data_IF_043407718091
#
_entry.id   IF_043407718091
#
_cell.length_a   1.000
_cell.length_b   1.000
_cell.length_c   1.000
_cell.angle_alpha   90.00
_cell.angle_beta   90.00
_cell.angle_gamma   90.00
#
_symmetry.space_group_name_H-M   'P 1'
#
loop_
_entity.id
_entity.type
_entity.pdbx_description
1 polymer ?
#
# COMPACT_ATOMS: atom_id res chain seq x y z
N UNK A 1 3.68 -4.06 -13.52
CA UNK A 1 3.63 -3.38 -12.10
C UNK A 1 5.34 -2.14 -12.30
N UNK A 2 4.60 -0.69 -11.85
CA UNK A 2 5.65 0.33 -12.06
C UNK A 2 6.21 0.38 -10.88
N UNK A 3 7.27 1.46 -10.79
CA UNK A 3 8.31 1.99 -10.15
C UNK A 3 7.69 2.63 -8.93
N UNK A 4 8.08 2.67 -7.76
CA UNK A 4 7.37 3.92 -6.87
C UNK A 4 8.29 5.22 -7.12
N UNK A 5 9.27 5.44 -7.82
CA UNK A 5 9.80 6.62 -8.55
C UNK A 5 8.58 7.58 -9.44
N UNK A 6 7.63 6.92 -10.69
CA UNK A 6 6.74 6.84 -11.52
C UNK A 6 5.50 7.83 -11.11
N UNK A 7 5.26 7.14 -9.69
CA UNK A 7 4.27 7.82 -8.67
C UNK A 7 4.34 8.98 -8.28
N UNK A 8 5.69 9.16 -7.79
CA UNK A 8 6.59 10.30 -7.12
C UNK A 8 6.28 11.47 -7.60
N UNK A 9 7.54 11.12 -9.24
CA UNK A 9 7.79 11.66 -10.60
C UNK A 9 6.07 12.51 -10.72
N UNK A 10 5.00 11.95 -10.89
CA UNK A 10 3.58 12.07 -11.63
C UNK A 10 3.22 13.13 -10.43
N UNK A 11 3.24 12.74 -8.86
CA UNK A 11 2.55 14.02 -7.93
C UNK A 11 3.44 15.18 -7.82
N UNK A 12 4.84 15.25 -8.20
CA UNK A 12 5.66 16.41 -8.02
C UNK A 12 5.54 17.15 -9.66
N UNK A 13 5.33 16.56 -10.64
CA UNK A 13 5.45 17.29 -11.67
C UNK A 13 3.76 17.92 -11.97
N UNK A 14 2.59 17.01 -11.35
CA UNK A 14 1.56 17.83 -11.74
C UNK A 14 0.72 18.86 -10.63
N UNK A 15 1.11 18.38 -8.92
CA UNK A 15 1.27 18.76 -7.75
C UNK A 15 -0.23 18.74 -7.65
N UNK A 16 -1.23 17.67 -7.71
CA UNK A 16 -2.12 17.06 -7.51
C UNK A 16 -2.13 15.84 -6.67
N UNK A 17 -1.91 16.28 -5.02
CA UNK A 17 -1.83 15.01 -4.10
C UNK A 17 -3.16 14.01 -4.28
N UNK A 18 -2.71 12.62 -4.35
CA UNK A 18 -3.65 12.03 -4.22
C UNK A 18 -3.66 11.18 -5.75
N UNK A 19 -2.98 11.47 -6.89
CA UNK A 19 -2.07 10.89 -8.23
C UNK A 19 -1.33 9.37 -7.85
N UNK A 20 -0.17 10.42 -6.69
CA UNK A 20 0.74 9.07 -6.14
C UNK A 20 1.09 9.57 -5.35
N UNK A 21 2.04 9.61 -4.82
CA UNK A 21 2.57 10.34 -3.64
C UNK A 21 4.55 10.80 -3.32
N UNK A 22 4.48 11.81 -3.09
CA UNK A 22 5.92 12.65 -3.04
C UNK A 22 6.61 12.32 -2.37
N UNK A 23 6.21 11.90 -1.26
CA UNK A 23 6.76 11.69 -0.18
C UNK A 23 6.77 10.15 0.60
N UNK A 24 6.32 9.54 -0.81
CA UNK A 24 7.05 7.61 -0.78
C UNK A 24 7.96 7.23 -0.73
N UNK A 25 7.87 6.34 0.30
CA UNK A 25 9.32 5.72 1.09
C UNK A 25 10.26 6.81 1.50
N UNK A 26 9.72 7.64 1.97
CA UNK A 26 10.28 8.89 2.58
C UNK A 26 10.55 8.95 4.25
N UNK A 27 11.04 9.46 5.00
CA UNK A 27 11.22 9.74 6.35
C UNK A 27 11.09 10.95 6.52
N UNK A 28 10.15 11.36 6.77
CA UNK A 28 9.94 12.69 6.85
C UNK A 28 9.97 12.86 8.86
N UNK A 29 10.57 14.04 8.72
CA UNK A 29 11.21 14.96 10.41
C UNK A 29 10.86 16.44 10.06
N UNK A 30 9.97 16.59 11.50
CA UNK A 30 9.70 18.28 11.84
C UNK A 30 10.32 18.59 12.81
N UNK A 31 10.42 19.78 12.55
CA UNK A 31 11.19 20.71 14.26
C UNK A 31 12.11 19.75 14.59
N UNK A 32 13.11 19.34 13.54
CA UNK A 32 14.44 19.00 14.08
C UNK A 32 15.74 19.47 14.07
N UNK A 33 16.60 19.48 14.89
CA UNK A 33 17.96 19.77 14.63
C UNK A 33 19.11 19.04 14.64
N UNK A 34 19.64 18.96 13.58
CA UNK A 34 20.51 17.83 12.83
C UNK A 34 22.14 18.51 13.10
N UNK A 35 23.31 17.07 12.82
CA UNK A 35 24.20 17.72 13.10
C UNK A 35 25.26 16.26 11.77
N UNK A 36 25.74 16.55 10.98
CA UNK A 36 26.62 15.98 10.64
C UNK A 36 27.96 16.15 11.18
N UNK A 37 28.51 14.54 10.95
CA UNK A 37 29.20 14.49 11.77
C UNK A 37 30.24 12.93 11.02
N UNK A 38 31.95 13.14 10.83
CA UNK A 38 32.33 11.77 10.08
C UNK A 38 32.27 10.67 10.92
N UNK A 39 31.98 9.37 10.22
CA UNK A 39 31.88 8.11 11.41
C UNK A 39 32.94 8.16 12.05
N UNK A 40 32.66 7.59 13.54
CA UNK A 40 33.70 7.67 14.48
C UNK A 40 34.35 8.88 15.31
N UNK A 41 33.69 10.04 14.38
CA UNK A 41 34.32 11.30 14.89
C UNK A 41 33.35 12.29 15.98
N UNK A 42 33.87 12.95 16.97
CA UNK A 42 32.72 14.36 17.60
C UNK A 42 32.92 15.47 17.15
N UNK A 43 33.64 15.49 15.69
CA UNK A 43 33.52 16.94 14.95
C UNK A 43 32.54 17.03 14.34
N UNK A 44 32.00 17.90 15.20
CA UNK A 44 30.45 18.68 13.82
C UNK A 44 31.26 18.86 12.81
N UNK A 45 30.75 18.81 11.41
CA UNK A 45 31.25 19.63 10.20
C UNK A 45 30.30 20.46 10.25
N UNK A 46 28.98 19.87 10.19
CA UNK A 46 27.29 20.85 9.96
C UNK A 46 26.72 20.79 10.94
N UNK A 47 26.14 21.72 11.21
CA UNK A 47 25.01 21.81 11.81
C UNK A 47 23.97 22.69 11.77
N UNK A 48 22.16 22.43 11.71
CA UNK A 48 21.05 23.39 11.57
C UNK A 48 19.79 22.53 12.10
N UNK A 49 18.78 23.91 12.24
CA UNK A 49 17.71 23.63 12.28
C UNK A 49 16.75 23.54 11.18
N UNK A 50 15.81 22.95 11.08
CA UNK A 50 14.71 22.35 10.03
C UNK A 50 13.61 22.28 10.51
N UNK A 51 12.37 23.09 9.88
CA UNK A 51 11.02 22.58 9.95
C UNK A 51 10.68 21.59 9.27
N UNK A 52 11.17 21.12 8.53
CA UNK A 52 11.38 20.04 7.81
C UNK A 52 12.43 19.05 7.26
N UNK A 53 12.39 17.81 8.03
CA UNK A 53 13.27 17.08 6.75
C UNK A 53 13.13 15.71 6.27
N UNK A 54 13.45 15.83 5.27
CA UNK A 54 13.14 14.13 4.04
C UNK A 54 14.01 13.62 3.84
N UNK A 55 14.13 12.37 4.46
CA UNK A 55 15.69 11.78 4.11
C UNK A 55 14.39 10.14 3.22
N UNK A 56 15.44 9.71 2.42
CA UNK A 56 14.98 9.06 1.13
C UNK A 56 16.45 8.04 0.98
N UNK A 57 16.04 7.00 0.36
CA UNK A 57 16.98 6.15 -0.49
C UNK A 57 16.58 6.41 -2.19
N UNK A 58 17.63 6.34 -3.27
CA UNK A 58 16.79 6.48 -4.24
C UNK A 58 16.82 4.79 -4.78
N UNK A 59 17.86 4.02 -4.50
CA UNK A 59 17.62 2.99 -4.53
C UNK A 59 16.28 2.29 -4.42
N UNK A 60 15.89 2.65 -3.34
CA UNK A 60 14.43 2.20 -2.91
C UNK A 60 13.34 2.29 -3.61
N UNK A 61 13.15 3.52 -4.53
CA UNK A 61 12.49 4.18 -5.32
C UNK A 61 12.67 3.36 -6.69
N UNK A 62 13.67 2.61 -6.99
CA UNK A 62 13.64 1.69 -8.02
C UNK A 62 12.69 0.19 -8.00
N UNK A 63 12.60 0.05 -7.12
CA UNK A 63 11.43 -0.92 -6.64
C UNK A 63 10.12 -0.97 -7.03
N UNK A 64 9.54 -1.79 -7.73
CA UNK A 64 8.26 -2.21 -8.47
C UNK A 64 7.23 -2.09 -7.52
N UNK A 65 5.78 -1.61 -7.52
CA UNK A 65 4.71 -1.79 -6.89
C UNK A 65 3.68 -2.10 -7.89
N UNK A 66 2.65 -2.51 -6.84
CA UNK A 66 0.90 -3.00 -7.33
C UNK A 66 0.45 -2.90 -6.30
N UNK A 67 -0.48 -1.52 -6.39
CA UNK A 67 -1.52 -1.35 -5.39
C UNK A 67 -2.81 -2.18 -6.06
N UNK A 68 -3.93 -2.30 -4.69
CA UNK A 68 -5.18 -2.28 -5.13
C UNK A 68 -5.95 -2.17 -4.03
N UNK A 69 -7.07 -1.53 -3.60
CA UNK A 69 -7.80 -1.33 -2.72
C UNK A 69 -8.63 -2.66 -2.34
N UNK A 70 -7.98 -2.49 -0.82
CA UNK A 70 -8.48 -3.94 -0.16
C UNK A 70 -9.44 -3.92 0.29
N UNK A 71 -10.42 -4.73 0.99
CA UNK A 71 -11.59 -5.06 1.33
C UNK A 71 -11.36 -5.67 2.58
N UNK A 72 -11.17 -5.07 4.09
CA UNK A 72 -11.16 -5.29 4.55
C UNK A 72 -11.86 -5.18 6.34
N UNK A 73 -12.01 -5.82 6.93
CA UNK A 73 -13.28 -5.95 8.16
C UNK A 73 -14.20 -4.78 8.54
N UNK A 74 -13.05 -3.27 8.52
CA UNK A 74 -13.38 -2.09 8.43
C UNK A 74 -14.49 -1.44 7.73
N UNK A 75 -14.36 -1.95 6.38
CA UNK A 75 -15.13 -1.65 5.28
C UNK A 75 -16.51 -2.88 4.92
N UNK A 76 -16.66 -3.75 6.01
CA UNK A 76 -17.72 -4.89 5.97
C UNK A 76 -18.87 -4.66 7.34
N UNK A 77 -20.07 -4.95 7.00
CA UNK A 77 -20.85 -4.97 8.07
C UNK A 77 -21.50 -6.55 7.96
N UNK A 78 -21.56 -7.28 9.43
CA UNK A 78 -22.23 -8.38 9.03
C UNK A 78 -23.98 -8.19 9.18
N UNK A 79 -24.10 -9.19 8.20
CA UNK A 79 -25.90 -8.92 7.94
C UNK A 79 -26.68 -10.21 8.71
N UNK A 80 -25.36 -11.33 8.60
CA UNK A 80 -26.34 -12.46 9.77
C UNK A 80 -25.24 -13.39 9.82
N UNK A 81 -25.47 -14.16 11.01
CA UNK A 81 -24.22 -14.97 11.84
C UNK A 81 -24.67 -16.44 11.94
N UNK A 82 -24.27 -17.27 11.07
CA UNK A 82 -24.64 -19.18 11.73
C UNK A 82 -23.78 -19.00 12.54
N UNK A 83 -23.83 -18.98 14.05
CA UNK A 83 -23.14 -19.56 15.28
C UNK A 83 -22.71 -21.08 15.29
N UNK A 84 -23.24 -21.80 15.03
CA UNK A 84 -23.07 -23.46 14.68
C UNK A 84 -21.94 -23.63 13.73
N UNK A 85 -21.64 -23.03 12.35
CA UNK A 85 -21.20 -23.00 11.58
C UNK A 85 -19.82 -22.23 11.35
N UNK A 86 -20.08 -21.07 11.90
CA UNK A 86 -19.19 -20.20 11.91
C UNK A 86 -19.32 -19.04 10.75
N UNK A 87 -20.03 -19.38 10.07
CA UNK A 87 -20.99 -18.74 8.48
C UNK A 87 -21.11 -17.38 9.06
N UNK A 88 -20.68 -16.39 8.11
CA UNK A 88 -21.17 -15.36 8.04
C UNK A 88 -21.80 -14.75 6.77
N UNK A 89 -22.85 -13.72 6.68
CA UNK A 89 -22.80 -12.96 5.37
C UNK A 89 -22.39 -11.53 5.83
N UNK A 90 -21.45 -11.09 4.89
CA UNK A 90 -21.16 -9.30 4.99
C UNK A 90 -21.21 -8.52 3.70
N UNK A 91 -21.77 -7.65 4.21
CA UNK A 91 -21.98 -6.13 3.35
C UNK A 91 -20.78 -5.80 2.92
N UNK A 92 -20.46 -5.37 1.98
CA UNK A 92 -19.21 -3.87 2.04
C UNK A 92 -20.17 -3.16 2.13
N UNK A 93 -19.39 -2.15 2.88
CA UNK A 93 -19.84 -0.41 3.10
C UNK A 93 -18.76 0.42 2.69
N UNK A 94 -18.75 0.94 1.51
CA UNK A 94 -17.61 2.32 1.69
C UNK A 94 -18.33 3.32 2.18
N UNK A 95 -17.14 3.86 2.47
CA UNK A 95 -17.20 5.71 2.79
C UNK A 95 -17.60 6.53 1.94
N UNK A 96 -18.18 7.29 2.31
CA UNK A 96 -18.68 8.71 1.55
C UNK A 96 -17.53 8.85 0.87
N UNK A 97 -16.43 9.21 1.19
CA UNK A 97 -14.86 9.58 1.00
C UNK A 97 -14.40 8.65 -0.45
N UNK A 98 -14.53 7.36 0.01
CA UNK A 98 -14.45 6.40 -0.69
C UNK A 98 -15.32 6.31 -2.42
N UNK A 99 -16.45 6.63 -2.07
CA UNK A 99 -17.45 6.43 -3.29
C UNK A 99 -17.35 7.46 -4.02
N UNK A 100 -17.27 8.71 -3.55
CA UNK A 100 -16.83 9.89 -4.80
C UNK A 100 -15.07 10.05 -5.34
N UNK A 101 -14.23 9.23 -4.67
CA UNK A 101 -13.14 9.56 -5.14
C UNK A 101 -12.97 7.85 -6.11
N UNK A 102 -13.99 7.50 -5.93
CA UNK A 102 -13.96 5.95 -6.99
C UNK A 102 -14.85 6.52 -8.64
N UNK A 103 -16.13 6.88 -8.04
CA UNK A 103 -16.45 7.23 -9.35
C UNK A 103 -15.70 8.55 -9.94
N UNK A 104 -14.94 9.11 -9.79
CA UNK A 104 -13.86 9.89 -10.79
C UNK A 104 -12.73 8.65 -10.85
N UNK A 105 -11.82 8.05 -10.42
CA UNK A 105 -10.99 7.27 -10.55
C UNK A 105 -10.90 5.92 -11.08
N UNK A 106 -12.56 5.41 -10.58
CA UNK A 106 -12.55 4.39 -11.62
C UNK A 106 -12.96 3.96 -12.90
N UNK A 107 -12.81 3.26 -14.11
CA UNK A 107 -13.12 2.67 -15.31
C UNK A 107 -14.66 2.20 -15.11
N UNK A 108 -15.61 1.82 -15.87
CA UNK A 108 -16.25 0.88 -15.84
C UNK A 108 -16.84 -0.05 -15.01
N UNK A 109 -15.74 -0.33 -15.06
CA UNK A 109 -15.25 -1.72 -14.36
C UNK A 109 -13.97 -1.94 -13.27
N UNK A 110 -14.59 -3.05 -12.57
CA UNK A 110 -13.75 -3.24 -11.32
C UNK A 110 -13.36 -4.83 -11.18
N UNK A 111 -12.02 -5.40 -11.07
CA UNK A 111 -11.50 -6.33 -10.86
C UNK A 111 -11.74 -6.40 -8.75
N UNK A 112 -12.41 -8.06 -8.62
CA UNK A 112 -12.78 -8.20 -7.17
C UNK A 112 -11.61 -9.59 -6.90
N UNK A 113 -10.69 -9.18 -6.96
CA UNK A 113 -10.03 -10.24 -6.51
C UNK A 113 -9.80 -10.92 -5.17
N UNK A 114 -9.79 -12.66 -5.02
CA UNK A 114 -9.50 -13.42 -3.94
C UNK A 114 -7.81 -13.18 -3.71
N UNK A 115 -7.75 -12.42 -2.97
CA UNK A 115 -5.85 -12.45 -2.68
C UNK A 115 -5.56 -13.21 -2.12
N UNK A 116 -6.00 -14.57 -1.48
CA UNK A 116 -5.11 -15.73 -1.24
C UNK A 116 -4.58 -16.24 -2.27
N UNK A 117 -5.17 -16.94 -3.42
CA UNK A 117 -4.80 -17.94 -4.77
C UNK A 117 -4.02 -16.92 -5.41
N UNK A 118 -4.35 -15.21 -5.45
CA UNK A 118 -3.81 -14.08 -6.58
C UNK A 118 -2.55 -14.30 -6.24
N UNK A 119 -2.28 -13.95 -5.04
CA UNK A 119 -0.88 -13.99 -4.24
C UNK A 119 0.11 -15.07 -4.28
N UNK A 120 -0.57 -16.32 -4.53
CA UNK A 120 0.40 -18.05 -5.02
C UNK A 120 0.63 -17.14 -6.48
N UNK A 121 -0.27 -17.35 -7.20
CA UNK A 121 0.44 -16.93 -8.69
C UNK A 121 0.69 -16.17 -8.88
N UNK A 122 1.11 -14.68 -7.81
CA UNK A 122 1.87 -13.89 -8.13
C UNK A 122 3.71 -14.04 -7.66
N UNK A 123 3.83 -15.00 -6.61
CA UNK A 123 4.57 -15.49 -6.43
C UNK A 123 5.42 -16.56 -7.25
N UNK A 124 4.56 -17.21 -7.88
CA UNK A 124 5.16 -18.35 -8.58
C UNK A 124 5.45 -17.76 -9.77
N UNK A 125 4.99 -16.41 -10.58
CA UNK A 125 5.26 -15.47 -11.69
C UNK A 125 6.58 -14.72 -11.33
N UNK A 126 6.77 -14.10 -9.84
CA UNK A 126 7.33 -13.57 -9.52
C UNK A 126 8.78 -14.45 -9.35
N UNK A 127 8.92 -15.74 -8.83
CA UNK A 127 10.12 -16.33 -8.98
C UNK A 127 10.72 -16.74 -9.89
N UNK A 128 9.94 -17.19 -10.95
CA UNK A 128 10.27 -17.66 -12.62
C UNK A 128 10.82 -15.90 -13.00
N UNK A 129 10.75 -14.81 -13.01
CA UNK A 129 11.36 -13.91 -13.28
C UNK A 129 13.02 -13.14 -12.60
N UNK A 130 12.78 -14.45 -11.08
CA UNK A 130 14.29 -13.86 -10.20
C UNK A 130 13.82 -12.95 -9.57
N UNK A 131 12.61 -12.45 -9.11
CA UNK A 131 12.19 -11.40 -8.33
C UNK A 131 11.36 -12.07 -6.81
N UNK A 132 12.01 -11.18 -5.66
CA UNK A 132 11.51 -11.39 -5.02
C UNK A 132 10.44 -10.32 -4.35
N UNK A 133 9.21 -11.05 -3.93
CA UNK A 133 7.94 -10.01 -3.64
C UNK A 133 7.36 -10.01 -2.06
N UNK A 134 6.85 -8.89 -1.97
CA UNK A 134 6.85 -8.48 -0.24
C UNK A 134 5.34 -8.24 -0.47
N UNK A 135 4.21 -8.47 0.47
CA UNK A 135 2.86 -7.81 0.09
C UNK A 135 2.16 -7.94 1.36
N UNK A 136 1.79 -6.15 1.58
CA UNK A 136 0.81 -6.42 2.87
C UNK A 136 -0.30 -5.27 2.84
N UNK A 137 -0.93 -5.11 3.71
CA UNK A 137 -2.20 -3.71 4.03
C UNK A 137 -1.29 -2.55 4.18
N UNK A 138 -1.36 -1.62 3.67
CA UNK A 138 -0.62 -0.18 4.08
C UNK A 138 -0.99 0.52 5.14
N UNK A 139 -0.13 1.00 6.45
CA UNK A 139 0.13 1.47 7.94
C UNK A 139 -0.38 3.18 7.20
N UNK A 140 -1.09 3.28 7.72
CA UNK A 140 -1.45 4.43 7.39
C UNK A 140 -1.55 5.64 9.19
N UNK A 141 -0.10 6.66 9.05
CA UNK A 141 -0.05 7.72 9.95
C UNK A 141 0.21 8.57 9.70
N UNK A 142 0.28 9.39 11.16
CA UNK A 142 0.05 10.77 10.95
C UNK A 142 1.96 11.37 10.77
N UNK A 143 2.18 11.38 9.27
CA UNK A 143 3.52 11.75 9.39
C UNK A 143 4.39 13.15 9.83
N UNK A 144 2.97 14.06 10.18
CA UNK A 144 3.63 15.58 10.84
C UNK A 144 4.05 15.14 12.37
N UNK A 145 4.04 13.89 13.00
CA UNK A 145 4.47 13.58 13.97
C UNK A 145 5.75 13.00 13.88
N UNK A 146 6.92 12.98 14.82
CA UNK A 146 8.27 12.03 14.61
C UNK A 146 7.92 11.13 15.48
N UNK A 147 7.84 10.26 15.00
CA UNK A 147 8.07 8.46 16.12
C UNK A 147 9.19 7.97 16.06
N UNK A 148 9.75 8.01 16.95
CA UNK A 148 10.81 6.80 17.63
C UNK A 148 11.05 5.57 16.36
N UNK A 149 9.62 4.58 16.15
CA UNK A 149 9.57 3.37 15.36
C UNK A 149 9.70 3.50 14.26
N UNK A 150 9.52 4.71 13.54
CA UNK A 150 9.58 5.35 12.06
C UNK A 150 11.05 5.82 11.84
N UNK A 151 11.68 6.53 12.77
CA UNK A 151 13.02 6.75 12.55
C UNK A 151 14.25 4.61 12.77
N UNK A 152 13.92 4.18 13.68
CA UNK A 152 14.30 3.17 13.83
C UNK A 152 14.13 2.33 12.17
N UNK A 153 13.06 2.09 11.97
CA UNK A 153 12.48 1.64 10.66
C UNK A 153 13.40 1.92 9.50
N UNK A 154 13.43 3.07 9.32
CA UNK A 154 13.87 3.47 8.05
C UNK A 154 16.03 3.07 8.41
N UNK A 155 16.29 3.59 8.94
CA UNK A 155 17.71 3.43 9.45
C UNK A 155 18.04 2.10 9.33
N UNK A 156 17.32 0.72 10.11
CA UNK A 156 17.15 -0.93 9.78
C UNK A 156 17.17 -0.78 8.45
N UNK A 157 16.90 0.09 7.27
CA UNK A 157 15.85 -0.71 5.92
C UNK A 157 14.52 -1.22 6.07
N UNK A 158 13.85 -1.51 7.17
CA UNK A 158 12.92 -2.34 7.21
C UNK A 158 12.12 -2.23 6.07
N UNK A 159 11.21 -3.44 5.64
CA UNK A 159 10.22 -4.11 4.59
C UNK A 159 9.24 -2.73 4.96
N UNK A 160 8.57 -2.63 6.07
CA UNK A 160 7.66 -2.19 6.75
C UNK A 160 7.43 -0.48 6.02
N UNK A 161 8.64 0.24 5.89
CA UNK A 161 8.49 1.44 5.01
C UNK A 161 7.92 1.29 3.58
N UNK A 162 7.85 0.20 3.13
CA UNK A 162 7.02 -0.15 1.82
C UNK A 162 5.30 0.16 1.93
N UNK A 163 4.97 -0.61 2.96
CA UNK A 163 3.74 -0.43 3.20
C UNK A 163 3.19 0.39 4.32
N UNK A 164 3.46 1.73 4.02
CA UNK A 164 3.40 2.84 4.82
C UNK A 164 2.69 3.84 4.57
N UNK A 165 1.95 4.93 4.64
CA UNK A 165 1.64 6.07 4.26
C UNK A 165 0.88 7.27 4.86
N UNK A 166 1.63 8.39 4.75
CA UNK A 166 0.60 9.46 5.34
C UNK A 166 -1.31 8.71 5.46
N UNK A 167 -1.77 9.55 6.03
CA UNK A 167 -3.30 9.09 7.19
C UNK A 167 -3.77 10.22 6.18
N UNK A 168 -3.20 11.17 5.13
CA UNK A 168 -4.10 11.46 3.99
C UNK A 168 -5.11 10.32 3.12
N UNK A 169 -4.02 9.64 2.68
CA UNK A 169 -4.35 8.44 1.89
C UNK A 169 -5.06 7.39 2.38
N UNK A 170 -5.53 7.19 3.13
CA UNK A 170 -6.50 6.51 4.44
C UNK A 170 -7.56 6.12 3.49
N UNK A 171 -8.07 6.92 2.76
CA UNK A 171 -9.01 6.60 1.90
C UNK A 171 -9.04 5.21 0.85
N UNK A 172 -7.34 5.43 0.29
CA UNK A 172 -7.52 4.39 -0.70
C UNK A 172 -7.21 2.58 -0.06
N UNK A 173 -6.95 2.79 1.35
CA UNK A 173 -7.04 1.38 1.95
C UNK A 173 -6.08 0.30 1.39
N UNK A 174 -5.18 0.58 0.85
CA UNK A 174 -4.07 -0.04 -0.30
C UNK A 174 -3.79 -1.32 0.44
N UNK A 175 -3.93 -2.37 -0.31
CA UNK A 175 -3.24 -3.85 -0.34
C UNK A 175 -1.84 -3.22 -1.07
N UNK A 176 -0.28 -3.52 -0.79
CA UNK A 176 0.58 -3.91 -1.82
C UNK A 176 1.27 -4.90 -1.92
N UNK A 177 2.20 -5.00 -3.10
CA UNK A 177 2.73 -5.80 -3.42
C UNK A 177 3.89 -5.24 -4.38
N UNK A 178 4.91 -5.62 -3.47
CA UNK A 178 6.22 -4.72 -4.24
C UNK A 178 7.24 -6.10 -4.56
N UNK A 179 7.84 -5.54 -5.48
CA UNK A 179 8.89 -6.85 -6.46
C UNK A 179 10.32 -6.40 -5.71
N UNK A 180 11.08 -6.61 -5.80
CA UNK A 180 12.29 -6.09 -5.31
C UNK A 180 13.35 -7.18 -6.62
N UNK A 181 14.32 -6.45 -6.71
CA UNK A 181 15.22 -6.70 -7.44
C UNK A 181 15.25 -6.76 -8.91
N UNK A 182 14.34 -6.09 -9.10
CA UNK A 182 14.01 -6.16 -10.70
C UNK A 182 14.14 -5.09 -11.45
N UNK A 183 14.32 -5.20 -13.21
CA UNK A 183 15.05 -4.37 -13.88
C UNK A 183 14.28 -2.70 -13.91
N UNK A 184 14.93 -2.22 -13.54
CA UNK A 184 14.89 -0.56 -12.80
C UNK A 184 14.67 0.18 -14.12
N UNK A 185 14.59 -0.35 -15.73
CA UNK A 185 14.68 0.46 -16.79
C UNK A 185 13.25 0.79 -17.19
N UNK A 186 12.41 -0.17 -16.44
CA UNK A 186 10.50 -0.32 -17.23
C UNK A 186 9.51 -1.00 -15.77
N UNK A 187 8.73 -0.78 -16.37
CA UNK A 187 7.62 -1.87 -15.89
C UNK A 187 7.85 -3.14 -15.74
N UNK A 188 7.69 -3.99 -14.32
CA UNK A 188 7.90 -5.45 -14.28
C UNK A 188 6.86 -5.99 -14.60
N UNK A 189 6.77 -7.19 -15.46
CA UNK A 189 5.86 -7.65 -16.23
C UNK A 189 5.66 -9.32 -15.93
N UNK A 190 4.22 -9.50 -15.31
CA UNK A 190 4.58 -10.80 -14.59
C UNK A 190 3.24 -11.59 -15.49
N UNK A 191 3.84 -12.68 -15.46
CA UNK A 191 2.99 -13.74 -16.43
C UNK A 191 1.83 -14.75 -15.19
N UNK A 192 0.79 -14.55 -15.04
CA UNK A 192 -0.13 -15.18 -13.75
C UNK A 192 -0.61 -16.41 -14.00
N UNK A 193 -0.47 -16.61 -16.02
CA UNK A 193 -1.76 -17.35 -16.44
C UNK A 193 -3.06 -16.84 -15.88
N UNK A 194 -3.72 -17.96 -16.33
CA UNK A 194 -5.29 -18.16 -16.00
C UNK A 194 -5.45 -17.54 -14.27
N UNK A 195 -5.98 -16.53 -14.39
CA UNK A 195 -6.67 -16.09 -12.94
C UNK A 195 -8.86 -16.33 -12.89
N UNK A 196 -9.07 -16.59 -14.26
CA UNK A 196 -10.44 -16.43 -14.34
C UNK A 196 -11.07 -16.78 -12.71
N UNK A 197 -10.73 -17.87 -12.16
CA UNK A 197 -11.05 -18.78 -11.09
C UNK A 197 -11.55 -18.01 -9.45
N UNK A 198 -10.48 -16.84 -9.49
CA UNK A 198 -9.82 -16.00 -8.42
C UNK A 198 -10.20 -13.93 -8.51
N UNK A 199 -10.60 -14.11 -9.48
CA UNK A 199 -10.99 -12.91 -10.55
C UNK A 199 -12.64 -12.31 -11.02
N UNK A 200 -13.16 -11.81 -10.33
CA UNK A 200 -14.54 -11.78 -10.92
C UNK A 200 -14.42 -10.08 -11.56
N UNK A 201 -15.18 -9.67 -12.61
CA UNK A 201 -15.10 -8.62 -13.32
C UNK A 201 -16.63 -7.96 -13.23
N UNK A 202 -16.81 -6.84 -12.17
CA UNK A 202 -17.89 -6.43 -11.84
C UNK A 202 -18.24 -4.80 -12.46
N UNK A 203 -19.32 -4.38 -13.02
CA UNK A 203 -19.72 -2.92 -13.16
C UNK A 203 -18.98 -2.40 -11.93
N UNK A 204 -18.08 -1.47 -11.70
CA UNK A 204 -17.66 -0.29 -10.69
C UNK A 204 -18.77 0.27 -9.97
N UNK A 205 -20.50 0.69 -10.73
CA UNK A 205 -21.40 1.11 -9.95
C UNK A 205 -22.17 0.18 -9.12
N UNK A 206 -21.92 -0.97 -9.49
CA UNK A 206 -22.35 -2.63 -8.59
C UNK A 206 -21.31 -2.38 -6.94
N UNK A 207 -20.31 -1.99 -6.99
CA UNK A 207 -19.67 -1.86 -6.61
C UNK A 207 -19.93 -0.55 -5.20
N UNK A 208 -20.34 0.43 -5.80
CA UNK A 208 -20.46 1.81 -5.14
C UNK A 208 -22.04 1.70 -4.67
N UNK A 209 -22.75 0.91 -4.88
CA UNK A 209 -24.41 1.14 -4.54
C UNK A 209 -24.30 0.05 -3.22
N UNK A 210 -23.13 -0.79 -3.00
CA UNK A 210 -22.99 -1.24 -1.79
C UNK A 210 -23.61 -2.59 -1.53
N UNK A 211 -24.27 -3.17 -2.93
CA UNK A 211 -25.16 -4.24 -2.74
C UNK A 211 -24.31 -5.29 -2.81
N UNK A 212 -22.89 -5.73 -2.73
CA UNK A 212 -22.15 -6.91 -2.67
C UNK A 212 -22.20 -7.18 -1.21
N UNK A 213 -23.04 -8.32 -1.27
CA UNK A 213 -22.78 -9.66 0.06
C UNK A 213 -22.02 -10.37 -0.54
N UNK A 214 -20.65 -10.99 0.69
CA UNK A 214 -20.44 -11.99 0.74
C UNK A 214 -20.05 -12.88 1.93
N UNK A 215 -20.07 -14.64 1.56
CA UNK A 215 -20.23 -15.38 2.30
C UNK A 215 -18.54 -15.21 2.94
N UNK A 216 -18.01 -15.55 4.21
CA UNK A 216 -17.08 -15.39 5.16
C UNK A 216 -17.30 -16.04 6.09
N UNK A 217 -16.38 -17.78 6.18
CA UNK A 217 -16.25 -18.20 7.44
C UNK A 217 -15.26 -17.60 8.48
N UNK A 218 -15.90 -17.38 9.85
CA UNK A 218 -14.98 -17.01 10.47
C UNK A 218 -14.37 -18.20 11.22
N UNK A 219 -12.93 -18.19 11.39
CA UNK A 219 -12.48 -18.85 12.42
C UNK A 219 -12.48 -18.43 13.91
N UNK A 220 -12.52 -19.40 14.74
CA UNK A 220 -12.26 -18.76 16.45
C UNK A 220 -10.64 -18.52 16.61
N UNK A 221 -10.76 -17.25 17.00
CA UNK A 221 -9.11 -17.50 17.85
C UNK A 221 -8.87 -18.32 18.94
N UNK A 222 -8.20 -18.90 18.53
CA UNK A 222 -7.84 -20.01 19.96
C UNK A 222 -6.78 -18.57 21.04
N UNK A 223 -7.39 -18.99 22.59
CA UNK A 223 -6.75 -17.65 23.32
C UNK A 223 -5.63 -18.63 23.58
#
# INVERSE_FOLDING_TARGET
MNQFKLFKEQEEKEGNRGQGDKNELALILNDVEWKLMPVGSDKVVLQGKASESVLRSDDDLQNHLYCATAITPDVLEVVSLDEETGIAKVKLVLSNEIIEKAENVFGDHVALINVGKFLEQVDVAAKKKGVNVASNIVRYEDQSINRSERIEAFNKGSLDLYFEKDTFFKYQNEYRIVAFGGDPSGPLQLELGDISEHVSIIETKQLLENDLIFTIRLEKLEE
#
